data_IF_077206053190
#
_entry.id   IF_077206053190
#
_cell.length_a   1.000
_cell.length_b   1.000
_cell.length_c   1.000
_cell.angle_alpha   90.00
_cell.angle_beta   90.00
_cell.angle_gamma   90.00
#
_symmetry.space_group_name_H-M   'P 1'
#
loop_
_entity.id
_entity.type
_entity.pdbx_description
1 polymer ?
#
# COMPACT_ATOMS: atom_id res chain seq x y z
N UNK A 1 -36.63 -2.03 -25.10
CA UNK A 1 -35.65 -2.57 -23.82
C UNK A 1 -34.92 -1.94 -23.05
N UNK A 2 -34.91 -1.31 -22.27
CA UNK A 2 -33.44 -0.34 -21.09
C UNK A 2 -33.45 -1.59 -20.18
N UNK A 3 -31.87 -2.08 -19.96
CA UNK A 3 -31.73 -3.17 -19.54
C UNK A 3 -30.31 -2.03 -19.04
N UNK A 4 -31.10 -1.66 -17.38
CA UNK A 4 -30.61 -0.96 -16.40
C UNK A 4 -28.98 -2.06 -15.99
N UNK A 5 -28.08 -1.71 -16.38
CA UNK A 5 -27.20 -2.46 -15.98
C UNK A 5 -26.89 -1.89 -14.60
N UNK A 6 -27.04 -3.09 -13.66
CA UNK A 6 -26.62 -2.89 -12.48
C UNK A 6 -25.11 -2.36 -11.86
N UNK A 7 -24.98 -1.19 -11.82
CA UNK A 7 -23.87 -0.28 -11.51
C UNK A 7 -23.24 -1.48 -9.81
N UNK A 8 -22.72 -1.87 -10.16
CA UNK A 8 -22.23 -2.78 -8.90
C UNK A 8 -20.97 -1.15 -8.56
N UNK A 9 -21.50 -0.36 -6.89
CA UNK A 9 -21.00 0.38 -6.68
C UNK A 9 -19.23 0.41 -6.37
N UNK A 10 -18.52 1.32 -7.49
CA UNK A 10 -17.36 0.99 -7.51
C UNK A 10 -16.34 0.99 -6.81
N UNK A 11 -16.89 1.37 -5.42
CA UNK A 11 -16.16 1.61 -4.17
C UNK A 11 -16.05 0.18 -3.66
N UNK A 12 -17.28 -0.83 -3.95
CA UNK A 12 -16.85 -1.75 -2.96
C UNK A 12 -15.29 -2.84 -3.07
N UNK A 13 -15.21 -2.90 -4.43
CA UNK A 13 -13.91 -3.68 -4.82
C UNK A 13 -12.30 -2.56 -4.61
N UNK A 14 -12.65 -1.43 -4.53
CA UNK A 14 -11.27 -0.47 -3.44
C UNK A 14 -11.82 -0.70 -2.13
N UNK A 15 -12.55 -0.59 -1.17
CA UNK A 15 -12.81 -0.89 -0.17
C UNK A 15 -12.23 -1.61 0.30
N UNK A 16 -12.04 -3.01 -0.03
CA UNK A 16 -11.80 -4.40 0.20
C UNK A 16 -10.43 -4.48 0.08
N UNK A 17 -9.75 -3.90 -1.35
CA UNK A 17 -8.36 -4.10 -1.39
C UNK A 17 -7.52 -3.27 -0.57
N UNK A 18 -8.43 -1.51 0.23
CA UNK A 18 -7.70 -0.78 0.76
C UNK A 18 -7.67 -1.67 2.09
N UNK A 19 -8.93 -2.51 2.82
CA UNK A 19 -8.69 -3.30 3.87
C UNK A 19 -7.55 -4.31 3.71
N UNK A 20 -7.68 -4.95 2.60
CA UNK A 20 -6.41 -6.41 2.50
C UNK A 20 -5.17 -5.55 2.51
N UNK A 21 -4.94 -4.66 2.00
CA UNK A 21 -3.76 -4.13 2.24
C UNK A 21 -3.45 -3.86 3.52
N UNK A 22 -4.12 -3.13 4.32
CA UNK A 22 -3.99 -2.67 5.88
C UNK A 22 -3.42 -3.52 6.51
N UNK A 23 -4.37 -5.01 5.99
CA UNK A 23 -4.36 -6.45 6.67
C UNK A 23 -3.02 -6.93 6.93
N UNK A 24 -2.55 -7.21 5.29
CA UNK A 24 -1.11 -7.72 5.10
C UNK A 24 0.01 -7.24 5.34
N UNK A 25 -0.19 -5.80 5.91
CA UNK A 25 1.32 -4.62 6.05
C UNK A 25 1.01 -4.48 7.70
N UNK A 26 1.13 -5.09 8.26
CA UNK A 26 1.24 -5.05 9.84
C UNK A 26 2.81 -5.20 10.45
N UNK A 27 2.92 -4.19 11.05
CA UNK A 27 4.63 -4.55 11.92
C UNK A 27 4.43 -5.51 13.13
N UNK A 28 5.19 -6.47 12.59
CA UNK A 28 5.37 -7.89 13.89
C UNK A 28 6.72 -7.93 14.28
N UNK A 29 6.58 -8.82 15.48
CA UNK A 29 7.88 -8.60 16.64
C UNK A 29 8.05 -7.46 17.57
N UNK A 30 9.41 -7.34 17.39
CA UNK A 30 9.78 -5.93 18.34
C UNK A 30 10.75 -5.35 17.66
N UNK A 31 11.12 -3.89 17.97
CA UNK A 31 12.07 -2.65 17.15
C UNK A 31 13.49 -3.07 17.61
N UNK A 32 14.49 -3.71 17.18
CA UNK A 32 15.92 -4.14 16.94
C UNK A 32 16.71 -2.81 16.89
N UNK A 33 17.49 -2.65 18.01
CA UNK A 33 18.80 -0.97 17.89
C UNK A 33 19.42 -2.44 17.44
N UNK A 34 20.48 -1.64 16.47
CA UNK A 34 21.80 -2.01 15.42
C UNK A 34 22.39 -0.86 15.71
N UNK A 35 23.74 -1.31 16.00
CA UNK A 35 25.06 -0.53 15.91
C UNK A 35 24.97 0.56 14.67
N UNK A 36 25.17 2.03 15.26
CA UNK A 36 25.17 3.36 14.47
C UNK A 36 24.17 3.69 14.63
N UNK A 37 22.93 4.02 15.57
CA UNK A 37 21.97 4.36 15.95
C UNK A 37 20.58 4.09 14.47
N UNK A 38 20.98 2.92 14.13
CA UNK A 38 19.70 2.27 13.64
C UNK A 38 19.55 0.93 13.74
N UNK A 39 18.10 1.14 13.52
CA UNK A 39 16.42 0.99 14.46
C UNK A 39 16.07 -0.12 12.93
N UNK A 40 15.84 -1.42 13.23
CA UNK A 40 14.75 -2.44 12.63
C UNK A 40 13.81 -2.93 12.97
N UNK A 41 12.44 -3.14 12.18
CA UNK A 41 11.34 -3.94 12.67
C UNK A 41 10.66 -4.77 11.23
N UNK A 42 10.39 -6.12 11.65
CA UNK A 42 9.58 -6.26 10.47
C UNK A 42 8.35 -6.19 10.26
N UNK A 43 7.75 -6.10 8.73
CA UNK A 43 6.13 -6.34 8.41
C UNK A 43 6.11 -7.45 7.97
N UNK A 44 4.59 -7.77 8.64
CA UNK A 44 4.20 -8.98 7.75
C UNK A 44 4.21 -9.70 6.41
N UNK A 45 4.21 -8.81 5.78
CA UNK A 45 4.54 -8.59 4.33
C UNK A 45 6.27 -9.42 3.39
N UNK A 46 6.82 -10.06 4.89
CA UNK A 46 8.58 -9.85 4.84
C UNK A 46 9.23 -9.39 4.63
N UNK A 47 9.14 -8.02 4.76
CA UNK A 47 10.14 -6.83 4.48
C UNK A 47 10.76 -6.52 6.07
N UNK A 48 11.69 -6.13 5.98
CA UNK A 48 12.16 -5.55 7.19
C UNK A 48 12.35 -4.28 6.68
N UNK A 49 11.95 -3.38 8.02
CA UNK A 49 11.67 -1.73 7.87
C UNK A 49 12.83 -1.50 8.88
N UNK A 50 14.22 -0.20 8.16
CA UNK A 50 14.65 0.48 8.74
C UNK A 50 14.81 1.71 8.83
N UNK A 51 15.33 2.64 9.59
CA UNK A 51 15.38 4.00 9.46
C UNK A 51 16.95 4.14 8.84
N UNK A 52 17.15 5.29 8.36
CA UNK A 52 17.93 6.12 7.83
C UNK A 52 18.73 7.02 8.25
N UNK A 53 19.51 7.70 7.48
CA UNK A 53 20.17 9.10 7.87
C UNK A 53 19.66 9.85 7.73
N UNK A 54 18.05 10.72 7.36
CA UNK A 54 17.56 11.50 7.59
C UNK A 54 16.18 10.83 7.45
N UNK A 55 15.95 10.10 8.07
CA UNK A 55 14.54 9.50 8.25
C UNK A 55 14.20 8.17 9.20
N UNK A 56 13.28 8.28 9.97
CA UNK A 56 13.09 7.66 11.24
C UNK A 56 12.33 6.90 10.59
N UNK A 57 12.27 5.84 11.88
CA UNK A 57 11.33 4.59 11.23
C UNK A 57 10.47 4.20 11.04
N UNK A 58 9.30 5.32 11.78
CA UNK A 58 8.00 5.58 11.40
C UNK A 58 8.28 6.18 10.21
N UNK A 59 8.82 6.82 9.74
CA UNK A 59 8.64 7.00 8.03
C UNK A 59 8.96 6.10 7.12
N UNK A 60 10.04 5.29 7.22
CA UNK A 60 9.98 4.03 6.25
C UNK A 60 8.56 3.24 6.67
N UNK A 61 8.00 3.08 8.03
CA UNK A 61 6.55 2.29 8.33
C UNK A 61 5.70 2.78 7.62
N UNK A 62 5.32 4.49 7.86
CA UNK A 62 4.39 4.66 7.00
C UNK A 62 4.58 4.94 5.30
N UNK A 63 5.74 4.88 5.17
CA UNK A 63 5.57 5.14 3.29
C UNK A 63 5.53 3.95 2.73
N UNK A 64 6.53 2.46 3.43
CA UNK A 64 5.81 1.00 3.04
C UNK A 64 4.17 0.95 3.10
N UNK A 65 3.70 1.08 4.02
CA UNK A 65 1.78 1.07 4.09
C UNK A 65 1.53 2.00 2.85
N UNK A 66 1.86 3.10 2.95
CA UNK A 66 1.28 4.12 2.04
C UNK A 66 1.36 3.42 0.79
N UNK A 67 2.67 3.05 0.18
CA UNK A 67 2.84 2.44 -1.07
C UNK A 67 2.08 1.28 -1.10
N UNK A 68 2.35 0.42 -0.51
CA UNK A 68 1.38 -0.82 -0.53
C UNK A 68 -0.30 -0.66 -0.66
N UNK A 69 -0.79 0.30 0.21
CA UNK A 69 -2.21 0.55 -0.33
C UNK A 69 -2.40 1.17 -1.60
N UNK A 70 -1.36 2.32 -2.20
CA UNK A 70 -1.58 2.60 -3.42
C UNK A 70 -1.13 1.81 -4.20
N UNK A 71 -1.05 0.64 -4.16
CA UNK A 71 -0.59 -0.05 -5.46
C UNK A 71 -1.88 -1.35 -5.16
N UNK A 72 -2.31 -1.78 -4.33
CA UNK A 72 -3.08 -2.03 -3.97
C UNK A 72 -4.91 -1.31 -4.42
N UNK A 73 -4.72 -0.36 -4.19
CA UNK A 73 -6.18 0.92 -4.59
C UNK A 73 -6.37 0.85 -6.44
N UNK A 74 -4.62 0.68 -7.07
CA UNK A 74 -4.09 0.81 -8.31
C UNK A 74 -4.95 0.36 -9.10
N UNK A 75 -4.70 -0.95 -8.42
CA UNK A 75 -4.78 -2.61 -9.09
C UNK A 75 -6.17 -2.66 -9.60
N UNK A 76 -7.30 -2.02 -8.68
CA UNK A 76 -8.49 -2.31 -8.77
C UNK A 76 -9.77 -0.98 -9.48
N UNK A 77 -8.48 -0.05 -9.56
CA UNK A 77 -9.29 1.17 -9.65
C UNK A 77 -9.80 1.42 -11.04
N UNK A 78 -11.24 2.10 -11.13
CA UNK A 78 -11.61 1.67 -12.74
C UNK A 78 -11.14 3.10 -13.40
N UNK A 79 -11.24 2.88 -14.88
CA UNK A 79 -10.64 3.43 -15.71
C UNK A 79 -11.32 4.90 -15.93
N UNK A 80 -10.51 5.71 -15.78
CA UNK A 80 -10.39 7.33 -15.46
C UNK A 80 -10.71 8.11 -14.15
N UNK A 81 -10.29 6.87 -13.43
CA UNK A 81 -9.84 7.76 -11.81
C UNK A 81 -8.56 8.59 -11.94
N UNK A 82 -8.48 9.37 -11.21
CA UNK A 82 -7.30 10.85 -11.17
C UNK A 82 -6.43 10.34 -10.52
N UNK A 83 -5.06 9.67 -11.42
CA UNK A 83 -3.89 8.96 -10.56
C UNK A 83 -2.80 10.11 -10.10
N UNK A 84 -2.50 10.47 -9.21
CA UNK A 84 -1.60 12.35 -8.48
C UNK A 84 -0.69 11.94 -9.55
N UNK A 85 0.32 10.44 -10.02
CA UNK A 85 1.38 10.33 -10.95
C UNK A 85 0.40 9.87 -12.56
N UNK A 86 0.94 10.27 -13.60
CA UNK A 86 0.72 9.58 -14.44
C UNK A 86 1.15 8.25 -14.70
N UNK A 87 0.55 7.34 -14.69
CA UNK A 87 0.92 5.96 -14.60
C UNK A 87 0.77 5.59 -16.54
N UNK A 88 1.68 5.19 -16.67
CA UNK A 88 1.53 4.26 -18.36
C UNK A 88 0.09 3.15 -18.03
N UNK A 89 -0.50 3.09 -18.72
CA UNK A 89 -1.53 1.89 -19.07
C UNK A 89 -1.16 0.75 -18.89
N UNK A 90 0.11 0.47 -19.46
CA UNK A 90 1.12 -1.15 -19.37
C UNK A 90 1.77 -1.08 -17.51
N UNK A 91 1.47 0.14 -17.29
CA UNK A 91 2.20 -0.03 -15.64
C UNK A 91 1.51 -0.44 -15.10
N UNK A 92 0.72 -1.68 -15.24
CA UNK A 92 0.30 -2.54 -13.52
C UNK A 92 1.74 -3.13 -13.38
N UNK A 93 1.83 -3.35 -11.63
CA UNK A 93 2.95 -4.25 -11.45
C UNK A 93 2.66 -5.29 -11.72
N UNK A 94 3.66 -6.38 -12.43
CA UNK A 94 3.77 -7.70 -12.62
C UNK A 94 3.72 -8.45 -11.29
#
# INVERSE_FOLDING_TARGET
MWGVSEQAPVSAAMHRAKADARASHVTVGLVRNLPGDREEIDCSCGMTLTNGPQWSLDEHIRLHRAEARYLALSAVAPAGMPRLIAVDPERLPR
#
